data_IF_360939244790
#
_entry.id   IF_360939244790
#
_cell.length_a   1.000
_cell.length_b   1.000
_cell.length_c   1.000
_cell.angle_alpha   90.00
_cell.angle_beta   90.00
_cell.angle_gamma   90.00
#
_symmetry.space_group_name_H-M   'P 1'
#
loop_
_entity.id
_entity.type
_entity.pdbx_description
1 polymer ?
#
# COMPACT_ATOMS: atom_id res chain seq x y z
N UNK A 1 -4.60 15.29 -20.76
CA UNK A 1 -3.59 14.92 -20.72
C UNK A 1 -3.29 14.55 -19.10
N UNK A 2 -2.67 13.28 -18.43
CA UNK A 2 -2.43 12.63 -17.81
C UNK A 2 -1.28 13.81 -16.41
N UNK A 3 -2.04 14.41 -15.48
CA UNK A 3 -0.71 15.00 -14.91
C UNK A 3 -0.13 14.17 -13.76
N UNK A 4 -0.64 13.28 -12.69
CA UNK A 4 -0.26 12.49 -12.10
C UNK A 4 -1.03 11.02 -12.23
N UNK A 5 0.04 9.98 -11.77
CA UNK A 5 -0.41 8.73 -11.57
C UNK A 5 0.28 8.72 -10.10
N UNK A 6 -0.57 7.33 -9.46
CA UNK A 6 -0.79 7.41 -7.78
C UNK A 6 -1.15 5.85 -7.52
N UNK A 7 0.29 5.26 -7.24
CA UNK A 7 0.08 3.92 -7.06
C UNK A 7 -0.05 3.78 -5.53
N UNK A 8 -1.03 2.60 -5.28
CA UNK A 8 -1.58 2.09 -4.00
C UNK A 8 -0.82 1.47 -3.03
N UNK A 9 0.41 1.06 -3.38
CA UNK A 9 1.14 -0.12 -2.51
C UNK A 9 1.24 -1.76 -3.30
N UNK A 10 1.21 -2.65 -2.41
CA UNK A 10 1.65 -3.70 -2.73
C UNK A 10 2.44 -4.06 -3.92
N UNK A 11 3.74 -3.72 -4.24
CA UNK A 11 4.50 -4.09 -4.99
C UNK A 11 5.31 -5.62 -5.40
N UNK A 12 4.96 -6.23 -4.28
CA UNK A 12 5.80 -7.42 -4.21
C UNK A 12 4.81 -8.44 -3.42
N UNK A 13 5.33 -9.71 -2.85
CA UNK A 13 4.77 -10.31 -2.20
C UNK A 13 3.75 -11.40 -2.97
N UNK A 14 3.23 -11.37 -4.21
CA UNK A 14 2.18 -12.09 -5.04
C UNK A 14 2.47 -13.30 -4.31
N UNK A 15 0.89 -13.80 -4.36
CA UNK A 15 0.50 -14.90 -3.41
C UNK A 15 1.21 -15.98 -3.95
N UNK A 16 1.91 -17.16 -3.82
CA UNK A 16 2.64 -18.23 -4.17
C UNK A 16 3.93 -18.14 -5.05
N UNK A 17 4.17 -16.60 -5.48
CA UNK A 17 5.42 -16.73 -5.35
C UNK A 17 6.70 -15.82 -4.81
N UNK A 18 6.85 -16.73 -3.43
CA UNK A 18 7.59 -16.17 -2.30
C UNK A 18 9.28 -16.63 -3.17
N UNK A 19 9.10 -17.43 -3.75
CA UNK A 19 10.83 -18.19 -4.21
C UNK A 19 10.84 -17.31 -5.73
N UNK A 20 9.96 -16.70 -6.45
CA UNK A 20 10.14 -16.08 -7.86
C UNK A 20 10.98 -14.91 -7.85
N UNK A 21 12.34 -15.10 -7.99
CA UNK A 21 13.39 -14.47 -8.43
C UNK A 21 12.94 -13.57 -8.82
N UNK A 22 12.80 -14.20 -10.07
CA UNK A 22 12.98 -13.16 -11.38
C UNK A 22 11.71 -12.57 -12.12
N UNK A 23 10.72 -12.96 -11.00
CA UNK A 23 9.19 -12.03 -10.85
C UNK A 23 9.87 -10.81 -10.40
N UNK A 24 10.23 -10.82 -9.41
CA UNK A 24 10.38 -9.23 -8.78
C UNK A 24 11.59 -8.47 -8.96
N UNK A 25 12.14 -9.21 -9.52
CA UNK A 25 13.81 -8.49 -9.89
C UNK A 25 13.29 -7.89 -11.47
N UNK A 26 12.69 -8.63 -11.95
CA UNK A 26 11.98 -8.09 -13.79
C UNK A 26 11.34 -6.89 -13.35
N UNK A 27 9.39 -7.07 -12.42
CA UNK A 27 8.91 -6.36 -12.52
C UNK A 27 8.82 -5.05 -11.83
N UNK A 28 9.85 -5.06 -10.71
CA UNK A 28 10.66 -3.83 -9.72
C UNK A 28 11.65 -3.01 -10.93
N UNK A 29 12.17 -3.47 -11.28
CA UNK A 29 13.53 -2.84 -12.27
C UNK A 29 12.33 -2.28 -13.65
N UNK A 30 11.16 -2.74 -13.91
CA UNK A 30 9.97 -2.30 -14.83
C UNK A 30 10.15 -1.33 -14.10
N UNK A 31 8.67 -1.21 -13.05
CA UNK A 31 8.41 0.01 -12.32
C UNK A 31 9.45 0.72 -12.59
N UNK A 32 10.61 0.58 -11.70
CA UNK A 32 11.36 1.82 -11.90
C UNK A 32 11.86 2.61 -13.37
N UNK A 33 12.45 2.03 -14.12
CA UNK A 33 12.30 2.90 -15.71
C UNK A 33 11.18 3.63 -15.75
N UNK A 34 10.19 2.18 -16.04
CA UNK A 34 8.79 3.37 -16.25
C UNK A 34 8.35 4.86 -15.57
N UNK A 35 8.67 4.72 -14.11
CA UNK A 35 8.73 5.56 -13.04
C UNK A 35 10.01 7.14 -14.00
N UNK A 36 10.89 6.66 -13.99
CA UNK A 36 11.62 7.51 -14.72
C UNK A 36 11.41 7.88 -15.84
N UNK A 37 10.66 7.20 -16.98
CA UNK A 37 10.31 7.77 -18.04
C UNK A 37 9.03 8.49 -17.92
N UNK A 38 7.97 8.37 -16.84
CA UNK A 38 6.81 9.30 -16.80
C UNK A 38 7.11 10.48 -16.36
N UNK A 39 8.40 10.67 -15.20
CA UNK A 39 8.23 11.89 -14.46
C UNK A 39 9.69 12.63 -15.42
N UNK A 40 10.11 11.99 -16.83
CA UNK A 40 11.17 12.66 -17.36
C UNK A 40 9.80 13.58 -18.63
N UNK A 41 8.66 12.74 -18.89
CA UNK A 41 7.73 13.54 -19.57
C UNK A 41 6.53 14.16 -18.68
N UNK A 42 7.07 14.91 -17.76
CA UNK A 42 6.52 15.61 -16.66
C UNK A 42 5.05 15.08 -15.96
N UNK A 43 5.20 13.76 -15.67
CA UNK A 43 3.94 13.32 -15.28
C UNK A 43 4.70 12.84 -14.04
N UNK A 44 3.88 13.34 -12.69
CA UNK A 44 4.15 13.16 -11.23
C UNK A 44 3.42 11.64 -11.13
N UNK A 45 4.69 11.38 -10.32
CA UNK A 45 4.70 9.42 -9.62
C UNK A 45 4.79 9.64 -8.65
N UNK A 46 3.42 9.04 -8.03
CA UNK A 46 3.20 8.93 -6.41
C UNK A 46 3.25 7.78 -6.19
N UNK A 47 4.34 7.19 -5.46
CA UNK A 47 4.25 5.27 -4.67
C UNK A 47 3.78 4.99 -3.00
N UNK A 48 2.71 4.84 -2.72
CA UNK A 48 2.43 4.21 -1.70
C UNK A 48 3.28 2.71 -1.35
N UNK A 49 2.87 2.66 0.04
CA UNK A 49 3.00 1.43 0.23
C UNK A 49 2.38 0.83 0.93
N UNK A 50 1.97 -0.14 0.47
CA UNK A 50 1.04 -1.41 1.34
C UNK A 50 1.61 -2.33 1.90
N UNK A 51 0.69 -3.29 2.59
CA UNK A 51 1.20 -3.95 3.86
C UNK A 51 2.20 -5.19 3.48
N UNK A 52 2.52 -5.40 2.59
CA UNK A 52 3.69 -6.25 1.62
C UNK A 52 4.93 -5.74 1.90
N UNK A 53 5.21 -3.97 1.23
CA UNK A 53 6.35 -3.38 0.93
C UNK A 53 6.65 -2.76 2.23
N UNK A 54 6.12 -2.72 3.41
CA UNK A 54 6.24 -2.48 4.73
C UNK A 54 7.63 -3.05 5.34
N UNK A 55 7.11 -4.04 5.66
CA UNK A 55 8.53 -5.29 5.46
C UNK A 55 9.81 -5.29 5.18
N UNK A 56 9.97 -4.80 4.10
CA UNK A 56 11.00 -4.91 3.22
C UNK A 56 11.88 -3.60 4.08
N UNK A 57 10.89 -2.16 3.92
CA UNK A 57 11.54 -1.09 4.35
C UNK A 57 11.67 -1.10 5.99
N UNK A 58 11.30 -1.89 6.79
CA UNK A 58 11.67 -1.99 8.34
C UNK A 58 12.57 -3.02 7.70
N UNK A 59 13.73 -3.79 6.78
CA UNK A 59 14.05 -4.75 6.90
C UNK A 59 13.81 -6.30 8.15
N UNK A 60 12.39 -6.44 7.99
CA UNK A 60 11.70 -7.94 8.56
C UNK A 60 11.59 -8.62 6.96
N UNK A 61 12.01 -9.70 7.67
CA UNK A 61 11.50 -10.89 6.70
C UNK A 61 10.33 -11.51 7.50
N UNK A 62 9.44 -11.56 7.06
CA UNK A 62 8.07 -12.12 7.63
C UNK A 62 7.36 -13.35 6.66
N UNK A 63 7.10 -14.57 7.01
CA UNK A 63 6.75 -15.80 6.27
C UNK A 63 5.98 -15.45 4.84
N UNK A 64 5.20 -14.54 4.57
CA UNK A 64 4.91 -14.35 2.99
C UNK A 64 5.71 -14.04 1.92
N UNK A 65 6.63 -13.09 2.60
CA UNK A 65 8.02 -12.30 2.06
C UNK A 65 8.85 -13.46 1.21
N UNK A 66 9.36 -12.85 0.56
CA UNK A 66 10.85 -13.41 -0.54
C UNK A 66 11.74 -13.76 0.35
N UNK A 67 12.14 -15.02 0.77
CA UNK A 67 12.40 -16.16 1.80
C UNK A 67 14.24 -15.68 1.40
N UNK A 68 14.54 -15.76 -0.07
CA UNK A 68 16.48 -15.06 -0.37
C UNK A 68 16.76 -14.55 0.43
N UNK A 69 17.62 -14.04 1.23
CA UNK A 69 17.83 -13.00 1.64
C UNK A 69 19.23 -11.97 0.64
N UNK A 70 19.39 -12.52 -0.03
CA UNK A 70 20.18 -11.72 -1.11
C UNK A 70 19.30 -10.89 -1.79
N UNK A 71 18.38 -11.25 -2.32
CA UNK A 71 16.82 -11.05 -3.17
C UNK A 71 15.86 -10.13 -2.11
N UNK A 72 15.79 -10.10 -0.71
CA UNK A 72 15.35 -9.75 0.55
C UNK A 72 15.81 -8.03 -0.20
N UNK A 73 16.97 -8.23 -0.06
CA UNK A 73 17.70 -7.00 0.52
C UNK A 73 17.79 -6.02 -1.04
N UNK A 74 17.75 -6.87 -1.91
CA UNK A 74 17.84 -6.06 -3.07
C UNK A 74 16.53 -5.91 -3.47
N UNK A 75 15.60 -5.90 -3.06
CA UNK A 75 13.98 -5.59 -3.15
C UNK A 75 13.71 -4.27 -2.31
N UNK A 76 14.37 -4.79 -0.97
CA UNK A 76 14.33 -3.76 0.16
C UNK A 76 14.70 -2.54 -0.60
N UNK A 77 15.86 -2.16 -1.20
CA UNK A 77 16.75 -0.88 -2.38
C UNK A 77 15.91 -0.62 -3.20
N UNK A 78 15.18 -1.69 -3.97
CA UNK A 78 14.55 -0.88 -5.04
C UNK A 78 12.99 -0.07 -4.56
N UNK A 79 12.42 -0.51 -3.35
CA UNK A 79 11.76 -0.43 -2.97
C UNK A 79 11.96 1.21 -2.04
N UNK A 80 13.09 1.17 -1.37
CA UNK A 80 13.70 2.45 -0.96
C UNK A 80 13.97 3.67 -2.29
N UNK A 81 14.06 3.25 -3.59
CA UNK A 81 15.21 3.89 -4.23
C UNK A 81 13.24 4.55 -5.24
N UNK A 82 11.81 3.68 -5.03
CA UNK A 82 10.59 4.24 -4.82
C UNK A 82 10.18 5.47 -4.26
N UNK A 83 10.73 5.48 -3.11
CA UNK A 83 10.40 6.91 -2.40
C UNK A 83 9.01 6.87 -1.76
N UNK A 84 8.58 5.60 -1.10
CA UNK A 84 7.50 5.32 -0.80
C UNK A 84 6.75 6.19 0.33
N UNK A 85 5.47 6.67 0.83
CA UNK A 85 4.91 7.25 1.91
C UNK A 85 3.80 6.18 2.15
N UNK A 86 3.16 6.69 3.05
CA UNK A 86 1.58 6.32 3.92
C UNK A 86 0.98 6.47 2.91
N UNK A 87 0.44 7.88 2.43
CA UNK A 87 -0.74 8.54 2.28
C UNK A 87 -0.30 9.80 1.28
N UNK A 88 -1.51 10.21 0.37
CA UNK A 88 -1.22 11.20 -0.08
C UNK A 88 -2.25 11.81 -0.34
N UNK A 89 -2.79 12.98 -0.53
CA UNK A 89 -3.71 14.28 -0.03
C UNK A 89 -4.01 14.21 -1.99
N UNK A 90 -5.11 14.28 -2.17
CA UNK A 90 -5.84 14.81 -3.77
C UNK A 90 -6.74 15.58 -3.66
N UNK A 91 -6.91 17.04 -3.28
CA UNK A 91 -7.63 17.77 -3.73
C UNK A 91 -8.14 17.31 -1.99
N UNK A 92 -9.65 17.14 -2.59
CA UNK A 92 -10.55 16.33 -0.90
C UNK A 92 -10.65 15.16 -0.71
N UNK A 93 -10.00 13.90 -1.21
CA UNK A 93 -9.60 12.97 -1.45
C UNK A 93 -8.25 12.56 -0.18
N UNK A 94 -8.50 11.23 0.53
CA UNK A 94 -6.82 10.84 1.11
C UNK A 94 -6.74 9.70 0.51
N UNK A 95 -5.94 9.55 -0.11
CA UNK A 95 -5.46 8.38 -0.99
C UNK A 95 -4.48 7.44 0.05
N UNK A 96 -4.83 6.49 0.25
CA UNK A 96 -3.75 5.44 1.11
C UNK A 96 -4.23 3.85 0.78
N UNK A 97 -3.22 2.84 1.01
CA UNK A 97 -3.21 1.38 0.41
C UNK A 97 -4.52 1.04 0.93
N UNK A 98 -4.77 0.85 2.14
CA UNK A 98 -6.19 0.32 2.77
C UNK A 98 -6.87 1.45 3.44
N UNK A 99 -6.44 2.30 3.79
CA UNK A 99 -7.54 3.62 4.10
C UNK A 99 -7.73 3.99 5.78
N UNK A 100 -7.58 4.85 5.93
CA UNK A 100 -7.68 5.38 7.49
C UNK A 100 -9.58 5.39 8.21
N UNK A 101 -9.07 4.31 9.30
CA UNK A 101 -10.80 4.21 10.00
C UNK A 101 -10.75 5.13 11.36
N UNK A 102 -11.54 5.53 12.00
CA UNK A 102 -12.09 6.11 12.75
C UNK A 102 -10.81 6.29 13.94
N UNK A 103 -9.86 5.16 14.06
CA UNK A 103 -9.12 4.92 15.18
C UNK A 103 -7.26 5.20 14.82
N UNK A 104 -7.40 5.59 13.51
CA UNK A 104 -6.02 6.17 13.03
C UNK A 104 -6.52 7.48 12.34
N UNK A 105 -5.71 8.84 12.60
CA UNK A 105 -5.68 9.97 11.83
C UNK A 105 -4.55 9.92 11.30
N UNK A 106 -4.39 10.81 10.12
CA UNK A 106 -3.10 10.81 9.50
C UNK A 106 -2.27 11.87 9.99
N UNK A 107 -1.32 11.65 9.74
CA UNK A 107 0.15 12.56 10.31
C UNK A 107 0.95 13.08 9.39
N UNK A 108 1.64 14.01 9.92
CA UNK A 108 2.19 14.87 8.36
C UNK A 108 3.29 14.37 8.15
N UNK A 109 3.77 13.12 8.47
CA UNK A 109 4.86 11.84 7.77
C UNK A 109 4.57 11.27 6.61
N UNK A 110 2.92 10.65 7.52
CA UNK A 110 2.33 9.65 6.27
C UNK A 110 2.30 10.14 4.77
N UNK A 111 2.24 11.88 4.74
CA UNK A 111 2.50 12.59 3.12
C UNK A 111 4.05 12.83 2.86
N UNK A 112 4.83 11.97 3.32
CA UNK A 112 6.30 11.82 2.65
C UNK A 112 7.17 10.72 2.96
N UNK A 113 7.93 10.61 1.70
CA UNK A 113 8.83 9.98 1.71
C UNK A 113 8.99 9.30 3.02
N UNK A 114 8.83 7.93 3.28
CA UNK A 114 9.81 7.20 4.19
C UNK A 114 11.04 7.49 4.66
N UNK A 115 11.26 7.67 6.04
CA UNK A 115 12.84 7.74 6.33
C UNK A 115 13.45 7.19 7.68
N UNK A 116 13.99 6.67 8.07
CA UNK A 116 14.31 5.92 9.21
C UNK A 116 13.71 6.44 10.88
N UNK A 117 13.77 7.88 11.03
CA UNK A 117 13.22 8.35 11.75
C UNK A 117 11.99 7.82 12.05
N UNK A 118 11.16 7.64 11.26
CA UNK A 118 9.75 7.17 10.99
C UNK A 118 10.04 5.48 11.67
N UNK A 119 10.56 4.84 11.76
CA UNK A 119 10.70 3.51 11.57
C UNK A 119 9.95 2.82 12.71
N UNK A 120 10.22 3.51 13.98
CA UNK A 120 9.23 2.48 14.91
C UNK A 120 7.67 2.79 15.27
N UNK A 121 6.72 4.33 14.48
CA UNK A 121 6.15 4.48 13.83
C UNK A 121 5.45 3.69 12.67
N UNK A 122 6.41 3.26 11.66
CA UNK A 122 5.91 2.10 10.44
C UNK A 122 5.65 1.03 11.47
N UNK A 123 6.78 0.49 12.01
CA UNK A 123 6.46 -0.57 12.90
C UNK A 123 5.15 -0.75 13.58
N UNK A 124 4.24 0.25 14.22
CA UNK A 124 3.02 0.27 15.02
C UNK A 124 2.21 -0.36 13.63
N UNK A 125 2.26 0.87 12.33
CA UNK A 125 1.46 0.56 11.24
C UNK A 125 1.19 -0.88 9.88
N UNK A 126 2.23 -1.22 10.35
CA UNK A 126 2.91 -3.13 9.95
C UNK A 126 2.34 -3.63 11.26
N UNK A 127 2.12 -4.01 12.24
CA UNK A 127 1.58 -4.54 13.55
C UNK A 127 0.48 -4.35 13.65
N UNK A 128 -0.62 -3.38 13.27
CA UNK A 128 -1.89 -2.79 13.41
C UNK A 128 -2.76 -3.59 12.99
N UNK A 129 -3.25 -5.12 12.62
CA UNK A 129 -3.80 -5.74 11.87
C UNK A 129 -4.99 -6.06 12.80
N UNK A 130 -5.99 -5.55 11.91
CA UNK A 130 -7.43 -6.00 12.34
C UNK A 130 -8.05 -7.23 12.30
N UNK A 131 -9.37 -7.46 12.82
CA UNK A 131 -10.05 -8.74 13.31
C UNK A 131 -10.03 -9.08 11.69
N UNK A 132 -10.87 -8.33 10.64
CA UNK A 132 -11.25 -8.95 9.30
C UNK A 132 -9.75 -9.01 8.29
N UNK A 133 -8.82 -8.93 9.15
CA UNK A 133 -7.65 -9.29 8.29
C UNK A 133 -7.02 -10.72 8.75
N UNK A 134 -7.52 -11.53 10.35
CA UNK A 134 -7.24 -12.20 11.10
C UNK A 134 -5.94 -11.84 11.98
N UNK A 135 -5.84 -10.39 11.86
CA UNK A 135 -5.38 -9.70 13.47
C UNK A 135 -6.34 -9.53 14.74
N UNK A 136 -5.20 -9.33 15.47
CA UNK A 136 -5.68 -9.18 17.05
C UNK A 136 -6.66 -7.85 17.23
N UNK A 137 -6.11 -6.94 16.25
CA UNK A 137 -6.71 -5.23 16.62
C UNK A 137 -8.38 -5.20 16.42
N UNK A 138 -8.81 -4.10 16.87
CA UNK A 138 -9.98 -3.81 16.85
C UNK A 138 -10.02 -2.92 15.05
N UNK A 139 -8.99 -2.28 14.55
CA UNK A 139 -9.47 -2.29 13.01
C UNK A 139 -7.83 -2.43 12.71
N UNK A 140 -7.83 -2.48 11.50
CA UNK A 140 -6.78 -2.25 10.70
C UNK A 140 -6.01 -1.09 10.83
N UNK A 141 -4.50 -0.87 10.59
CA UNK A 141 -4.06 0.73 10.32
C UNK A 141 -3.94 0.97 8.88
N UNK A 142 -3.80 2.34 8.81
CA UNK A 142 -3.86 2.66 6.71
C UNK A 142 -3.06 1.41 5.74
N UNK A 143 -2.65 0.31 6.35
CA UNK A 143 -2.07 -0.71 5.96
C UNK A 143 -2.48 -1.86 6.03
N UNK A 144 -3.47 -2.08 6.40
CA UNK A 144 -3.93 -3.16 6.69
C UNK A 144 -5.66 -3.09 7.02
N UNK A 145 -6.07 -2.06 6.96
CA UNK A 145 -8.04 -1.57 7.02
C UNK A 145 -8.61 -2.46 6.26
N UNK A 146 -9.10 -3.27 6.43
CA UNK A 146 -10.55 -3.98 5.63
C UNK A 146 -11.54 -2.92 5.08
N UNK A 147 -11.85 -2.73 4.16
CA UNK A 147 -12.96 -1.70 3.74
C UNK A 147 -13.56 -1.79 4.38
N UNK A 148 -14.20 -2.98 4.81
CA UNK A 148 -16.13 -3.18 5.59
C UNK A 148 -15.47 -2.10 7.09
N UNK A 149 -14.16 -2.38 7.11
CA UNK A 149 -14.16 -1.58 8.54
C UNK A 149 -14.08 0.18 7.89
N UNK A 150 -13.83 0.68 7.00
CA UNK A 150 -13.71 1.76 6.49
C UNK A 150 -15.22 2.25 6.53
N UNK A 151 -15.85 1.62 5.74
CA UNK A 151 -18.06 1.17 5.95
C UNK A 151 -18.36 1.13 7.40
N UNK A 152 -17.78 0.68 8.05
CA UNK A 152 -18.47 0.82 9.65
C UNK A 152 -18.33 1.72 10.74
N UNK A 153 -17.01 1.75 10.65
CA UNK A 153 -16.26 2.87 11.66
C UNK A 153 -15.43 3.97 10.72
N UNK A 154 -16.15 4.66 9.76
CA UNK A 154 -14.96 5.84 9.00
C UNK A 154 -14.52 6.71 9.67
N UNK A 155 -13.40 7.24 9.20
CA UNK A 155 -12.63 8.64 9.92
C UNK A 155 -13.38 9.66 9.65
N UNK A 156 -14.23 10.32 10.66
CA UNK A 156 -14.89 11.47 10.07
C UNK A 156 -14.26 12.79 9.70
N UNK A 157 -12.90 13.11 10.30
CA UNK A 157 -11.78 14.03 9.67
C UNK A 157 -12.02 13.81 8.29
N UNK A 158 -11.54 13.02 7.78
CA UNK A 158 -11.47 12.31 6.55
C UNK A 158 -12.65 11.45 5.69
N UNK A 159 -13.93 12.17 6.23
CA UNK A 159 -14.96 10.96 5.05
C UNK A 159 -14.47 10.58 4.10
N UNK A 160 -13.87 11.43 2.99
CA UNK A 160 -13.30 11.06 1.54
C UNK A 160 -11.85 10.41 1.38
N UNK A 161 -12.09 8.98 1.10
CA UNK A 161 -11.16 8.43 0.47
C UNK A 161 -11.09 7.86 -0.96
N UNK A 162 -9.48 7.22 -1.14
CA UNK A 162 -9.80 6.54 -2.38
C UNK A 162 -8.36 5.29 -1.66
N UNK A 163 -8.93 4.41 -2.23
CA UNK A 163 -8.04 2.91 -1.09
C UNK A 163 -7.90 1.69 -2.31
N UNK A 164 -7.27 0.70 -1.65
CA UNK A 164 -6.57 -0.65 -2.11
C UNK A 164 -6.77 -1.61 -1.77
N UNK A 165 -6.21 -2.82 -1.74
CA UNK A 165 -5.37 -3.58 -0.56
C UNK A 165 -7.31 -4.77 -0.43
N UNK A 166 -8.39 -4.32 -0.56
CA UNK A 166 -9.63 -5.17 -0.27
C UNK A 166 -10.29 -5.47 -1.89
N UNK A 167 -10.28 -6.37 -2.78
CA UNK A 167 -10.49 -6.32 -3.60
C UNK A 167 -12.38 -6.20 -4.10
N UNK A 168 -11.97 -5.29 -5.51
CA UNK A 168 -13.47 -4.92 -5.82
C UNK A 168 -13.78 -5.66 -7.04
N UNK A 169 -15.21 -5.92 -7.05
CA UNK A 169 -15.85 -5.91 -8.77
C UNK A 169 -15.74 -5.27 -9.45
N UNK A 170 -15.84 -3.98 -8.91
CA UNK A 170 -15.83 -2.71 -9.72
C UNK A 170 -16.00 -1.40 -8.93
N UNK A 171 -15.22 -0.28 -9.88
CA UNK A 171 -14.90 0.95 -8.83
C UNK A 171 -16.52 1.70 -9.07
N UNK A 172 -17.07 2.41 -8.01
CA UNK A 172 -17.75 3.32 -7.87
C UNK A 172 -17.48 4.22 -7.05
N UNK A 173 -17.58 5.60 -7.74
CA UNK A 173 -16.96 6.77 -7.55
C UNK A 173 -18.22 7.61 -7.15
N UNK A 174 -19.36 6.88 -6.46
CA UNK A 174 -20.47 7.97 -6.33
C UNK A 174 -20.44 7.66 -4.94
N UNK A 175 -19.14 6.72 -3.77
CA UNK A 175 -19.19 6.94 -2.88
C UNK A 175 -18.12 7.77 -1.74
N UNK A 176 -18.18 8.46 -0.96
CA UNK A 176 -17.33 8.61 -0.32
C UNK A 176 -15.95 8.17 -0.44
N UNK A 177 -16.03 7.09 -0.03
CA UNK A 177 -14.68 5.87 0.24
C UNK A 177 -14.57 5.12 -0.94
N UNK A 178 -13.93 4.96 -2.11
CA UNK A 178 -13.99 4.31 -3.31
C UNK A 178 -12.73 3.10 -3.36
N UNK A 179 -13.18 2.21 -3.53
CA UNK A 179 -12.31 1.05 -3.40
C UNK A 179 -11.76 1.09 -5.19
N UNK A 180 -10.69 0.88 -5.53
CA UNK A 180 -9.80 0.75 -6.83
C UNK A 180 -9.15 -0.58 -7.17
N UNK A 181 -8.86 -1.79 -6.20
CA UNK A 181 -8.59 -2.36 -6.18
C UNK A 181 -9.31 -3.72 -7.11
N UNK A 182 -9.61 -3.61 -8.19
CA UNK A 182 -10.07 -4.43 -9.16
C UNK A 182 -9.52 -5.63 -9.66
N UNK A 183 -8.02 -5.69 -9.25
CA UNK A 183 -7.15 -6.45 -9.66
C UNK A 183 -6.85 -8.20 -8.74
N UNK A 184 -8.03 -8.73 -8.64
CA UNK A 184 -7.98 -9.76 -8.15
C UNK A 184 -7.40 -10.78 -8.99
N UNK A 185 -6.38 -11.78 -8.70
CA UNK A 185 -6.20 -13.02 -9.28
C UNK A 185 -6.74 -13.74 -8.61
N UNK A 186 -7.11 -13.59 -7.25
CA UNK A 186 -8.48 -14.39 -6.64
C UNK A 186 -9.81 -13.89 -6.14
N UNK A 187 -10.06 -14.20 -6.90
CA UNK A 187 -11.84 -14.04 -6.88
C UNK A 187 -11.61 -15.26 -6.30
N UNK A 188 -11.29 -15.03 -4.82
CA UNK A 188 -11.71 -15.95 -4.32
C UNK A 188 -12.86 -16.64 -3.57
N UNK A 189 -13.63 -18.27 -4.18
CA UNK A 189 -14.79 -18.56 -4.53
C UNK A 189 -15.68 -19.02 -3.26
N UNK A 190 -15.52 -18.23 -2.18
CA UNK A 190 -16.04 -18.29 -1.22
C UNK A 190 -17.35 -16.53 -0.83
N UNK A 191 -17.99 -17.12 -1.65
CA UNK A 191 -19.39 -16.55 -1.06
C UNK A 191 -20.51 -17.23 -0.25
#
# INVERSE_FOLDING_TARGET
NIKRIIFLGDYVDLHGQTNNIQLYAKDLTFLYDWKIEKELNSIEVINLMGNHDVYYLLGEQVPFSIQNLEVFFSVQQLLQDLNLQVAYQLDDYLVSHAGFNLLFDPKEWHFKPFTEEYEEELEILANAVGYMRGGGDMAGSPLWAHFRELELIPNHNYPKQIVGHTPKESIDISKNVIGIDTFSLYIDKDN
#
